data_IF_190162730915
#
_entry.id   IF_190162730915
#
_cell.length_a   1.000
_cell.length_b   1.000
_cell.length_c   1.000
_cell.angle_alpha   90.00
_cell.angle_beta   90.00
_cell.angle_gamma   90.00
#
_symmetry.space_group_name_H-M   'P 1'
#
loop_
_entity.id
_entity.type
_entity.pdbx_description
1 polymer ?
#
# COMPACT_ATOMS: atom_id res chain seq x y z
N UNK A 1 4.41 -4.55 9.10
CA UNK A 1 3.10 -3.42 9.68
C UNK A 1 2.95 -3.72 10.62
N UNK A 2 2.47 -2.44 11.29
CA UNK A 2 1.36 -2.52 12.47
C UNK A 2 0.25 -1.73 12.11
N UNK A 3 -1.05 -2.19 12.71
CA UNK A 3 -2.68 -1.40 12.58
C UNK A 3 -2.91 -0.57 13.36
N UNK A 4 -3.12 0.79 13.17
CA UNK A 4 -3.68 1.33 14.07
C UNK A 4 -4.64 1.75 15.45
N UNK A 5 -4.95 2.25 16.16
CA UNK A 5 -6.08 2.25 17.00
C UNK A 5 -7.54 2.31 17.02
N UNK A 6 -7.67 3.53 15.75
CA UNK A 6 -8.79 3.15 15.18
C UNK A 6 -9.29 2.33 14.38
N UNK A 7 -8.61 1.62 14.28
CA UNK A 7 -9.02 -0.08 13.14
C UNK A 7 -8.79 -1.51 14.32
N UNK A 8 -8.71 -1.04 15.37
CA UNK A 8 -8.39 -2.14 16.62
C UNK A 8 -9.47 -2.90 16.54
N UNK A 9 -10.65 -2.44 17.06
CA UNK A 9 -12.02 -2.97 17.79
C UNK A 9 -12.34 -3.61 16.27
N UNK A 10 -12.59 -3.40 15.54
CA UNK A 10 -13.30 -4.14 14.74
C UNK A 10 -12.51 -4.93 14.12
N UNK A 11 -10.95 -4.89 13.60
CA UNK A 11 -10.59 -5.63 13.09
C UNK A 11 -9.66 -6.98 13.81
N UNK A 12 -9.53 -6.84 14.91
CA UNK A 12 -8.47 -7.83 15.93
C UNK A 12 -9.02 -9.33 15.51
N UNK A 13 -10.10 -9.50 15.04
CA UNK A 13 -11.03 -10.88 14.92
C UNK A 13 -10.53 -11.30 13.38
N UNK A 14 -10.91 -9.98 12.30
CA UNK A 14 -10.31 -10.13 11.24
C UNK A 14 -8.60 -10.37 11.05
N UNK A 15 -7.79 -10.36 11.76
CA UNK A 15 -6.13 -10.92 11.66
C UNK A 15 -6.32 -12.42 12.26
N UNK A 16 -7.43 -13.17 13.03
CA UNK A 16 -7.07 -14.45 13.23
C UNK A 16 -6.56 -14.38 14.87
N UNK A 17 -6.55 -13.23 15.32
CA UNK A 17 -5.76 -13.58 16.38
C UNK A 17 -6.92 -12.92 17.43
N UNK A 18 -7.00 -13.54 18.78
CA UNK A 18 -7.32 -13.17 20.26
C UNK A 18 -6.99 -11.83 20.77
N UNK A 19 -8.50 -11.19 21.29
CA UNK A 19 -8.41 -9.60 21.02
C UNK A 19 -7.32 -8.74 22.26
N UNK A 20 -7.80 -7.62 22.19
CA UNK A 20 -7.56 -6.55 23.37
C UNK A 20 -5.87 -6.08 23.40
N UNK A 21 -4.84 -6.39 23.49
CA UNK A 21 -3.60 -6.38 23.58
C UNK A 21 -2.34 -6.36 22.84
N UNK A 22 -2.88 -7.01 21.28
CA UNK A 22 -1.73 -7.15 20.51
C UNK A 22 -1.22 -5.70 19.43
N UNK A 23 0.73 -5.66 20.78
CA UNK A 23 0.91 -5.03 19.62
C UNK A 23 2.36 -5.54 18.42
N UNK A 24 1.66 -6.31 17.61
CA UNK A 24 2.68 -6.75 16.79
C UNK A 24 2.39 -6.39 15.21
N UNK A 25 2.92 -7.19 14.38
CA UNK A 25 3.20 -7.28 12.92
C UNK A 25 2.40 -7.87 12.01
N UNK A 26 1.65 -7.42 10.99
CA UNK A 26 0.70 -8.42 9.87
C UNK A 26 2.02 -8.62 9.11
N UNK A 27 1.84 -9.87 8.29
CA UNK A 27 2.38 -9.99 7.22
C UNK A 27 1.83 -10.52 5.89
N UNK A 28 2.13 -10.93 4.51
CA UNK A 28 1.13 -11.15 3.37
C UNK A 28 -0.06 -11.96 3.67
N UNK A 29 -1.24 -11.93 3.35
CA UNK A 29 -2.16 -12.86 3.30
C UNK A 29 -1.58 -14.47 3.07
N UNK A 30 -2.48 -15.43 2.83
CA UNK A 30 -2.31 -16.43 2.07
C UNK A 30 -2.72 -16.54 0.54
N UNK A 31 -1.83 -17.12 -0.56
CA UNK A 31 -1.72 -16.79 -1.66
C UNK A 31 -3.61 -17.44 -2.11
N UNK A 32 -3.89 -17.14 -2.88
CA UNK A 32 -3.58 -16.21 -3.79
C UNK A 32 -4.18 -14.22 -3.32
N UNK A 33 -4.77 -14.20 -2.14
CA UNK A 33 -5.44 -13.19 -1.16
C UNK A 33 -4.32 -12.03 -1.47
N UNK A 34 -3.14 -12.07 -0.74
CA UNK A 34 -2.05 -11.45 -0.87
C UNK A 34 -1.32 -10.60 -2.50
N UNK A 35 -2.39 -10.95 -3.51
CA UNK A 35 -2.41 -10.06 -4.67
C UNK A 35 -3.89 -9.75 -4.96
N UNK A 36 -5.18 -10.41 -4.52
CA UNK A 36 -6.27 -9.85 -4.87
C UNK A 36 -6.61 -8.31 -4.11
N UNK A 37 -7.63 -8.02 -4.53
CA UNK A 37 -8.89 -6.68 -4.17
C UNK A 37 -9.97 -6.90 -3.58
N UNK A 38 -9.97 -8.46 -2.55
CA UNK A 38 -11.51 -8.66 -2.03
C UNK A 38 -10.29 -8.43 -0.24
N UNK A 39 -11.47 -7.85 0.08
CA UNK A 39 -11.26 -7.36 1.64
C UNK A 39 -10.80 -8.62 2.61
N UNK A 40 -10.20 -8.44 3.48
CA UNK A 40 -10.48 -9.78 4.96
C UNK A 40 -11.75 -9.69 5.45
N UNK A 41 -12.35 -10.86 5.35
CA UNK A 41 -13.62 -10.83 5.98
C UNK A 41 -13.99 -11.29 7.88
N UNK A 42 -12.75 -11.83 8.00
CA UNK A 42 -12.66 -12.49 9.44
C UNK A 42 -13.15 -14.08 9.29
N UNK A 43 -13.62 -14.57 8.52
CA UNK A 43 -14.21 -15.99 8.94
C UNK A 43 -13.51 -16.71 7.75
N UNK A 44 -12.84 -16.39 6.83
CA UNK A 44 -11.77 -17.33 6.03
C UNK A 44 -10.44 -16.96 6.09
N UNK A 45 -9.58 -17.61 6.95
CA UNK A 45 -8.38 -17.78 7.10
C UNK A 45 -7.43 -17.30 5.91
N UNK A 46 -7.47 -17.46 4.79
CA UNK A 46 -6.71 -17.67 4.05
C UNK A 46 -7.05 -15.79 3.56
N UNK A 47 -8.02 -15.25 3.35
CA UNK A 47 -8.03 -14.02 3.59
C UNK A 47 -7.69 -12.75 3.95
N UNK A 48 -7.32 -13.37 5.73
CA UNK A 48 -7.39 -12.82 6.77
C UNK A 48 -5.43 -12.48 6.69
N UNK A 49 -5.24 -11.23 7.40
CA UNK A 49 -3.43 -10.72 7.26
C UNK A 49 -3.11 -11.91 8.63
N UNK A 50 -2.31 -12.72 8.48
CA UNK A 50 -1.64 -13.05 9.89
C UNK A 50 -1.26 -12.35 10.88
N UNK A 51 -0.98 -12.48 11.92
CA UNK A 51 -0.14 -12.27 13.01
C UNK A 51 1.04 -12.09 13.25
N UNK A 52 2.32 -11.77 12.90
CA UNK A 52 3.67 -11.91 13.32
C UNK A 52 4.32 -10.88 13.88
N UNK A 53 5.02 -11.75 14.45
CA UNK A 53 6.18 -10.80 15.92
C UNK A 53 6.95 -9.46 14.63
N UNK A 54 7.00 -8.35 14.93
CA UNK A 54 7.17 -7.20 13.93
C UNK A 54 8.98 -7.88 14.53
N UNK A 55 10.30 -7.59 13.21
CA UNK A 55 11.11 -7.38 12.75
C UNK A 55 11.91 -6.38 13.58
N UNK A 56 10.76 -5.54 13.92
CA UNK A 56 11.79 -4.14 14.93
C UNK A 56 10.33 -3.75 15.82
N UNK A 57 10.67 -3.24 16.65
CA UNK A 57 9.39 -2.11 17.54
C UNK A 57 9.44 -0.48 16.93
N UNK A 58 10.37 -0.38 15.71
CA UNK A 58 10.28 1.02 15.17
C UNK A 58 9.03 0.92 13.99
N UNK A 59 8.36 0.58 14.00
CA UNK A 59 7.13 0.20 12.72
C UNK A 59 6.69 1.42 13.22
N UNK A 60 5.83 2.02 12.47
CA UNK A 60 4.94 2.62 12.59
C UNK A 60 3.38 1.77 12.28
N UNK A 61 2.25 2.48 12.63
CA UNK A 61 0.54 1.73 12.50
C UNK A 61 0.73 1.82 11.01
N UNK A 62 -0.09 1.49 10.25
CA UNK A 62 -0.72 2.06 9.05
C UNK A 62 -1.56 3.28 8.75
N UNK A 63 -1.53 4.24 8.63
CA UNK A 63 -2.54 5.28 8.94
C UNK A 63 -3.73 5.38 7.47
N UNK A 64 -5.17 5.07 7.84
CA UNK A 64 -5.91 5.36 7.21
C UNK A 64 -6.15 6.99 6.62
N UNK A 65 -7.27 6.64 5.52
CA UNK A 65 -7.63 8.56 5.05
C UNK A 65 -8.03 9.43 6.49
N UNK A 66 -7.34 10.45 5.97
CA UNK A 66 -7.66 11.78 6.86
C UNK A 66 -7.58 12.95 6.39
N UNK A 67 -8.50 13.89 6.13
CA UNK A 67 -8.42 14.89 6.28
C UNK A 67 -7.09 15.65 6.84
N UNK A 68 -6.70 15.57 8.24
CA UNK A 68 -5.89 16.08 8.99
C UNK A 68 -4.59 15.92 7.88
N UNK A 69 -3.98 16.91 7.13
CA UNK A 69 -2.29 17.39 6.83
C UNK A 69 -1.45 17.12 7.74
N UNK A 70 -1.67 17.75 9.20
CA UNK A 70 -0.60 18.09 9.72
C UNK A 70 -0.10 16.72 10.71
N UNK A 71 -0.90 15.83 10.69
CA UNK A 71 -1.26 14.68 11.49
C UNK A 71 -0.75 13.61 10.38
N UNK A 72 -0.56 13.72 9.20
CA UNK A 72 -0.58 13.01 8.35
C UNK A 72 1.14 13.19 7.60
N UNK A 73 1.59 14.57 7.73
CA UNK A 73 2.86 14.79 7.55
C UNK A 73 3.84 14.60 9.15
N UNK A 74 3.21 14.64 10.02
CA UNK A 74 4.11 14.26 11.51
C UNK A 74 4.35 13.07 11.36
N UNK A 75 3.10 11.98 11.36
CA UNK A 75 3.55 10.55 11.07
C UNK A 75 3.95 10.15 10.07
N UNK A 76 4.71 10.65 8.73
CA UNK A 76 5.57 10.39 7.83
C UNK A 76 6.80 10.41 8.49
N UNK A 77 7.00 11.48 8.96
CA UNK A 77 8.43 12.16 9.39
C UNK A 77 9.21 11.55 10.31
N UNK A 78 8.07 10.40 11.03
CA UNK A 78 8.59 9.63 12.38
C UNK A 78 8.69 8.08 11.57
N UNK A 79 8.68 7.86 10.37
CA UNK A 79 8.98 6.59 9.57
C UNK A 79 10.68 6.54 9.18
N UNK A 80 10.90 5.36 9.82
CA UNK A 80 11.90 4.74 9.64
C UNK A 80 12.61 3.72 9.26
N UNK A 81 13.29 3.42 8.18
CA UNK A 81 13.24 2.76 6.90
C UNK A 81 13.82 1.36 8.18
N UNK A 82 13.45 -0.01 7.69
CA UNK A 82 13.61 -0.96 8.71
C UNK A 82 12.90 -2.51 7.74
N UNK A 83 13.73 -3.60 7.88
CA UNK A 83 13.73 -4.72 7.57
C UNK A 83 13.41 -4.81 6.34
N UNK A 84 12.73 -5.93 5.38
CA UNK A 84 13.16 -6.14 3.90
C UNK A 84 12.21 -5.41 3.07
N UNK A 85 12.29 -5.59 1.93
CA UNK A 85 11.50 -5.04 0.74
C UNK A 85 10.63 -5.71 0.28
N UNK A 86 9.07 -5.62 0.34
CA UNK A 86 8.04 -6.32 0.05
C UNK A 86 6.98 -4.61 -0.63
N UNK A 87 7.10 -4.75 -1.60
CA UNK A 87 5.96 -3.67 -2.30
C UNK A 87 5.03 -4.32 -2.66
N UNK A 88 4.72 -6.02 -2.77
CA UNK A 88 3.46 -6.45 -2.99
C UNK A 88 2.33 -6.12 -1.59
N UNK A 89 3.06 -6.25 -0.74
CA UNK A 89 2.13 -5.99 0.79
C UNK A 89 1.66 -4.86 0.81
N UNK A 90 2.75 -3.75 0.48
CA UNK A 90 2.52 -2.53 0.04
C UNK A 90 1.13 -1.92 -0.60
N UNK A 91 1.49 -2.51 -1.92
CA UNK A 91 0.19 -2.37 -2.50
C UNK A 91 -1.22 -2.89 -2.32
N UNK A 92 -1.27 -4.36 -1.64
CA UNK A 92 -2.31 -4.25 -0.73
C UNK A 92 -2.76 -3.54 -0.09
N UNK A 93 -2.04 -3.01 1.07
CA UNK A 93 -2.50 -2.01 2.00
C UNK A 93 -3.25 -0.89 1.56
N UNK A 94 -2.27 -0.02 0.61
CA UNK A 94 -2.69 1.03 -0.18
C UNK A 94 -4.12 0.64 -0.73
N UNK A 95 -4.58 -0.64 -1.03
CA UNK A 95 -5.87 -0.82 -1.60
C UNK A 95 -7.09 -1.08 -0.17
N UNK A 96 -6.43 -1.89 0.99
CA UNK A 96 -6.94 -1.47 2.21
C UNK A 96 -7.78 -0.20 2.30
N UNK A 97 -6.44 0.90 2.42
CA UNK A 97 -6.81 2.00 2.94
C UNK A 97 -7.33 2.40 1.78
N UNK A 98 -7.87 2.64 0.51
CA UNK A 98 -8.69 2.75 -0.46
C UNK A 98 -10.27 2.43 -0.63
N UNK A 99 -10.77 1.24 0.20
CA UNK A 99 -11.27 -0.09 0.37
C UNK A 99 -12.57 0.51 1.07
N UNK A 100 -14.01 0.51 0.87
CA UNK A 100 -14.84 0.53 2.10
C UNK A 100 -14.90 -0.74 3.01
N UNK A 101 -13.86 -1.76 2.79
CA UNK A 101 -14.10 -2.44 3.55
C UNK A 101 -13.38 -2.41 4.49
N UNK A 102 -12.63 -3.60 5.73
CA UNK A 102 -12.10 -3.57 6.72
C UNK A 102 -10.90 -3.74 6.14
N UNK A 103 -9.67 -3.48 6.83
CA UNK A 103 -9.74 -2.80 8.28
C UNK A 103 -9.59 -1.39 8.32
N UNK A 104 -9.84 -0.88 7.51
CA UNK A 104 -10.11 0.59 7.38
C UNK A 104 -11.51 1.39 7.59
N UNK A 105 -12.19 0.78 6.65
CA UNK A 105 -13.39 0.89 6.11
C UNK A 105 -13.68 2.38 5.92
N UNK A 106 -13.14 3.33 5.64
CA UNK A 106 -13.33 4.52 5.72
C UNK A 106 -13.37 5.08 3.92
N UNK A 107 -12.96 4.56 3.20
CA UNK A 107 -13.19 4.46 1.70
C UNK A 107 -14.12 4.43 1.20
N UNK A 108 -14.98 5.25 0.37
CA UNK A 108 -15.99 4.98 -0.60
C UNK A 108 -15.74 3.81 -1.45
N UNK A 109 -17.36 3.16 -1.91
CA UNK A 109 -16.99 2.36 -2.52
C UNK A 109 -16.27 2.25 -4.07
N UNK A 110 -15.60 1.39 -4.10
CA UNK A 110 -14.99 1.14 -6.04
C UNK A 110 -15.97 1.62 -6.90
N UNK A 111 -15.62 2.14 -7.98
CA UNK A 111 -16.17 2.92 -8.97
C UNK A 111 -17.51 3.56 -8.97
N UNK A 112 -17.35 4.44 -7.74
CA UNK A 112 -18.70 5.68 -7.25
C UNK A 112 -18.12 6.76 -8.47
N UNK A 113 -19.32 7.19 -8.81
CA UNK A 113 -19.14 8.36 -10.00
C UNK A 113 -18.56 9.33 -9.22
N UNK A 114 -17.64 10.16 -10.19
CA UNK A 114 -16.96 11.05 -9.53
C UNK A 114 -15.90 11.39 -7.79
N UNK A 115 -15.70 9.77 -8.16
CA UNK A 115 -14.53 9.84 -6.92
C UNK A 115 -13.39 9.19 -7.41
N UNK A 116 -12.62 9.80 -7.89
CA UNK A 116 -10.97 8.93 -8.34
C UNK A 116 -10.13 8.64 -7.16
N UNK A 117 -9.77 7.65 -6.79
CA UNK A 117 -8.92 6.79 -5.51
C UNK A 117 -6.94 6.80 -6.62
N UNK A 118 -6.56 7.13 -5.81
CA UNK A 118 -4.54 7.61 -6.58
C UNK A 118 -4.15 6.70 -5.57
N UNK A 119 -2.91 5.88 -5.79
CA UNK A 119 -2.18 5.02 -4.97
C UNK A 119 -0.65 5.83 -5.78
N UNK A 120 0.36 6.41 -4.79
CA UNK A 120 1.78 6.89 -5.29
C UNK A 120 2.33 6.12 -4.80
N UNK A 121 3.18 5.02 -5.24
CA UNK A 121 4.24 4.17 -5.03
C UNK A 121 5.32 4.47 -4.63
N UNK A 122 6.14 5.02 -3.95
CA UNK A 122 7.62 5.61 -3.80
C UNK A 122 8.18 4.36 -3.47
N UNK A 123 9.81 4.12 -4.09
CA UNK A 123 10.58 2.80 -3.77
C UNK A 123 11.62 2.91 -4.94
N UNK A 124 12.60 1.69 -4.92
CA UNK A 124 13.81 1.73 -6.04
C UNK A 124 12.93 0.72 -6.89
N UNK A 125 12.18 -0.38 -6.60
CA UNK A 125 11.53 -1.43 -6.83
C UNK A 125 12.32 -2.66 -6.58
N UNK A 126 13.18 -2.39 -5.77
CA UNK A 126 14.21 -3.62 -5.39
C UNK A 126 13.19 -4.51 -4.60
N UNK A 127 12.94 -5.64 -5.04
CA UNK A 127 11.87 -6.52 -3.85
C UNK A 127 13.06 -7.71 -3.41
N UNK A 128 13.23 -7.95 -1.96
CA UNK A 128 14.07 -8.65 -1.66
C UNK A 128 13.74 -10.01 -0.38
N UNK A 129 12.65 -9.80 0.31
CA UNK A 129 11.86 -10.65 0.59
C UNK A 129 10.15 -10.53 0.13
N UNK A 130 9.35 -11.70 0.52
CA UNK A 130 7.75 -12.02 1.01
C UNK A 130 7.87 -12.90 2.00
N UNK A 131 6.30 -13.30 2.47
CA UNK A 131 5.94 -14.33 3.29
C UNK A 131 6.69 -16.05 2.61
N UNK A 132 7.34 -16.01 1.62
CA UNK A 132 7.39 -16.73 1.04
C UNK A 132 8.58 -17.36 0.67
N UNK A 133 9.47 -16.40 0.32
CA UNK A 133 10.57 -16.35 -0.89
C UNK A 133 11.58 -15.31 -0.55
N UNK A 134 12.82 -15.27 -0.59
CA UNK A 134 13.49 -14.44 -1.33
C UNK A 134 14.47 -13.64 -2.75
N UNK A 135 13.62 -14.77 -3.48
CA UNK A 135 13.76 -14.74 -4.88
C UNK A 135 12.90 -13.36 -5.72
N UNK A 136 13.60 -12.67 -5.39
CA UNK A 136 13.61 -10.93 -6.47
C UNK A 136 12.15 -11.17 -7.22
N UNK A 137 12.43 -12.45 -8.45
CA UNK A 137 11.62 -12.19 -9.60
C UNK A 137 10.67 -12.76 -9.02
N UNK A 138 10.50 -13.39 -8.12
CA UNK A 138 8.89 -14.33 -7.87
C UNK A 138 8.30 -13.37 -7.28
N UNK A 139 8.70 -12.40 -6.16
CA UNK A 139 8.14 -11.05 -5.66
C UNK A 139 7.48 -10.12 -6.73
N UNK A 140 8.83 -10.14 -7.77
CA UNK A 140 8.22 -9.07 -8.49
C UNK A 140 7.05 -9.21 -9.57
N UNK A 141 6.76 -10.27 -9.82
CA UNK A 141 5.58 -11.02 -10.13
C UNK A 141 4.49 -11.01 -9.61
N UNK A 142 4.38 -11.28 -8.29
CA UNK A 142 3.32 -11.00 -7.18
C UNK A 142 2.61 -9.48 -7.15
N UNK A 143 4.62 -8.30 -7.27
CA UNK A 143 3.85 -7.18 -7.01
C UNK A 143 3.07 -6.78 -8.48
N UNK A 144 3.36 -6.80 -9.88
CA UNK A 144 2.79 -7.17 -10.99
C UNK A 144 1.66 -7.10 -10.60
N UNK A 145 0.96 -8.49 -10.29
CA UNK A 145 -0.39 -9.20 -9.93
C UNK A 145 -1.38 -8.33 -9.01
N UNK A 146 -0.75 -8.13 -7.93
CA UNK A 146 -1.24 -6.56 -6.80
C UNK A 146 -0.99 -5.32 -7.62
N UNK A 147 -0.59 -4.45 -8.54
CA UNK A 147 -0.82 -3.62 -9.41
C UNK A 147 -1.44 -4.03 -10.04
N UNK A 148 -1.86 -4.90 -10.90
CA UNK A 148 -3.01 -5.24 -11.56
C UNK A 148 -4.59 -5.24 -10.97
N UNK A 149 -4.81 -5.82 -9.63
CA UNK A 149 -5.85 -6.07 -8.97
C UNK A 149 -6.05 -5.08 -8.66
N UNK A 150 -5.25 -3.99 -8.28
CA UNK A 150 -5.73 -2.22 -7.80
C UNK A 150 -6.09 -1.69 -8.91
N UNK A 151 -5.38 -1.54 -10.80
CA UNK A 151 -6.25 -1.00 -11.60
C UNK A 151 -7.39 -1.65 -11.81
N UNK A 152 -7.36 -2.93 -11.58
CA UNK A 152 -9.02 -3.65 -11.72
C UNK A 152 -10.23 -3.03 -11.21
N UNK A 153 -10.00 -2.35 -9.94
CA UNK A 153 -10.62 -1.71 -9.06
C UNK A 153 -10.94 -0.52 -9.70
N UNK A 154 -9.94 0.12 -10.53
CA UNK A 154 -10.21 1.58 -10.99
C UNK A 154 -9.26 2.44 -9.90
N UNK A 155 -8.11 1.88 -9.59
CA UNK A 155 -7.14 2.78 -8.72
C UNK A 155 -6.51 3.28 -9.77
N UNK A 156 -5.79 4.45 -9.83
CA UNK A 156 -5.00 5.29 -10.65
C UNK A 156 -3.18 4.83 -9.44
N UNK A 157 -2.50 4.26 -10.28
CA UNK A 157 -0.99 4.19 -9.88
C UNK A 157 -0.33 5.19 -10.30
N UNK A 158 0.89 5.57 -9.14
CA UNK A 158 1.76 6.51 -9.89
C UNK A 158 2.83 5.87 -9.21
N UNK A 159 3.75 5.67 -9.73
CA UNK A 159 5.01 5.34 -9.36
C UNK A 159 6.44 5.80 -9.26
N UNK A 160 7.14 5.99 -8.08
CA UNK A 160 8.20 6.63 -8.48
C UNK A 160 9.48 6.43 -7.90
N UNK A 161 10.63 6.23 -8.70
CA UNK A 161 11.67 5.47 -8.75
C UNK A 161 12.59 6.89 -7.83
N UNK A 162 13.61 6.15 -6.79
CA UNK A 162 14.21 7.53 -5.90
C UNK A 162 15.60 6.72 -5.64
N UNK A 163 16.13 5.85 -6.30
CA UNK A 163 17.50 5.67 -6.62
C UNK A 163 17.44 4.20 -7.77
N UNK A 164 18.88 3.82 -7.95
CA UNK A 164 19.11 2.74 -8.79
C UNK A 164 18.22 1.25 -8.00
N UNK A 165 17.16 1.22 -9.26
CA UNK A 165 16.12 -0.36 -8.69
C UNK A 165 15.83 -1.07 -10.12
N UNK A 166 14.85 -1.97 -9.82
CA UNK A 166 14.25 -2.80 -10.70
C UNK A 166 12.98 -1.60 -11.71
N UNK A 167 13.56 -0.46 -12.18
CA UNK A 167 12.56 0.48 -13.34
C UNK A 167 11.13 -0.03 -13.85
N UNK A 168 11.43 -1.35 -14.65
CA UNK A 168 10.79 -1.77 -15.32
C UNK A 168 9.69 -2.47 -14.78
N UNK A 169 9.83 -3.04 -13.52
CA UNK A 169 8.71 -3.50 -12.49
C UNK A 169 7.84 -2.11 -12.52
N UNK A 170 8.23 -1.22 -12.13
CA UNK A 170 7.77 0.30 -11.78
C UNK A 170 7.03 0.84 -12.90
N UNK A 171 7.60 0.94 -13.69
CA UNK A 171 6.66 1.08 -14.95
C UNK A 171 5.29 0.28 -15.61
N UNK A 172 5.87 -0.72 -15.78
CA UNK A 172 4.22 -2.15 -15.38
C UNK A 172 3.27 -1.91 -14.59
N UNK A 173 3.77 -1.25 -13.28
CA UNK A 173 2.99 -1.13 -12.29
C UNK A 173 2.47 0.09 -12.16
N UNK A 174 2.51 1.24 -12.88
CA UNK A 174 2.32 2.49 -12.99
C UNK A 174 0.89 2.30 -13.76
N UNK A 175 0.02 3.26 -13.53
CA UNK A 175 -1.88 2.91 -14.46
C UNK A 175 -1.24 3.80 -15.83
N UNK A 176 -0.62 4.28 -16.52
CA UNK A 176 0.11 5.25 -17.61
C UNK A 176 1.74 4.94 -17.87
N UNK A 177 2.41 5.06 -19.06
CA UNK A 177 3.98 5.63 -18.88
C UNK A 177 4.32 6.40 -18.34
N UNK A 178 3.15 7.77 -18.41
CA UNK A 178 3.45 9.23 -17.58
C UNK A 178 3.40 9.16 -16.26
N UNK A 179 2.52 8.14 -15.54
CA UNK A 179 2.57 8.23 -14.60
C UNK A 179 4.03 7.26 -13.29
N UNK A 180 4.52 7.25 -14.11
CA UNK A 180 6.16 6.88 -13.44
C UNK A 180 6.71 7.55 -13.77
N UNK A 181 7.45 7.81 -12.61
CA UNK A 181 8.83 9.16 -12.53
C UNK A 181 9.68 8.59 -12.13
N UNK A 182 11.01 8.49 -13.02
CA UNK A 182 12.29 8.16 -12.88
C UNK A 182 13.09 9.29 -12.25
N UNK A 183 13.62 9.61 -10.68
CA UNK A 183 14.33 9.89 -10.26
C UNK A 183 15.82 9.80 -10.21
N UNK A 184 16.76 10.69 -10.40
CA UNK A 184 17.89 10.41 -10.54
C UNK A 184 18.74 10.34 -8.60
N UNK A 185 17.31 11.12 -8.21
CA UNK A 185 17.81 11.17 -6.24
C UNK A 185 16.75 11.71 -5.64
N UNK A 186 16.87 11.50 -4.26
CA UNK A 186 16.31 11.65 -3.65
C UNK A 186 15.46 13.47 -3.15
N UNK A 187 16.19 13.74 -3.68
CA UNK A 187 16.22 15.63 -3.17
C UNK A 187 15.12 15.97 -4.79
N UNK A 188 14.97 15.25 -5.69
CA UNK A 188 14.18 15.66 -6.75
C UNK A 188 12.59 14.76 -6.30
N UNK A 189 12.12 14.08 -5.13
CA UNK A 189 10.81 13.67 -4.64
C UNK A 189 10.23 14.66 -4.79
N UNK A 190 10.54 15.72 -3.92
CA UNK A 190 9.07 17.22 -4.12
C UNK A 190 8.78 17.31 -5.04
N UNK A 191 9.68 17.45 -6.50
CA UNK A 191 9.30 18.05 -7.72
C UNK A 191 8.51 16.91 -8.14
N UNK A 192 8.55 15.86 -8.38
CA UNK A 192 7.91 14.33 -8.53
C UNK A 192 6.49 15.09 -8.08
N UNK A 193 6.66 14.31 -7.09
CA UNK A 193 4.98 14.54 -5.85
C UNK A 193 3.89 16.09 -6.54
N UNK A 194 4.69 16.77 -6.92
CA UNK A 194 4.17 18.59 -7.15
C UNK A 194 3.81 18.06 -8.32
N UNK A 195 4.06 17.16 -9.30
CA UNK A 195 3.74 17.17 -10.69
C UNK A 195 2.33 16.54 -10.90
N UNK A 196 2.84 15.16 -10.04
CA UNK A 196 1.35 14.01 -9.36
C UNK A 196 0.18 15.42 -9.23
N UNK A 197 0.33 15.65 -7.97
CA UNK A 197 -0.62 17.01 -7.53
C UNK A 197 -1.18 17.49 -8.46
N UNK A 198 -0.75 18.39 -9.41
CA UNK A 198 -0.92 19.11 -10.62
C UNK A 198 -1.67 17.94 -11.82
N UNK A 199 -1.24 16.91 -12.02
CA UNK A 199 -2.06 15.90 -12.62
C UNK A 199 -3.59 15.32 -12.17
N UNK A 200 -3.27 15.15 -11.08
CA UNK A 200 -4.67 14.99 -10.46
C UNK A 200 -5.84 15.90 -9.95
N UNK A 201 -5.31 17.20 -10.09
CA UNK A 201 -6.46 18.50 -10.06
C UNK A 201 -6.60 18.85 -11.58
N UNK A 202 -6.03 18.59 -12.53
CA UNK A 202 -6.03 18.58 -13.75
C UNK A 202 -7.62 17.91 -14.36
N UNK A 203 -7.54 16.56 -13.77
CA UNK A 203 -8.37 15.80 -14.06
C UNK A 203 -9.73 16.33 -13.17
N UNK A 204 -9.31 16.95 -12.18
CA UNK A 204 -10.20 17.22 -11.76
C UNK A 204 -11.36 19.04 -12.18
N UNK A 205 -10.40 19.29 -12.88
CA UNK A 205 -11.44 20.30 -13.79
C UNK A 205 -11.80 20.24 -15.30
N UNK A 206 -11.38 18.99 -15.63
CA UNK A 206 -12.34 18.40 -16.90
C UNK A 206 -13.09 17.65 -16.80
N UNK A 207 -13.90 16.90 -15.78
CA UNK A 207 -14.75 16.58 -15.34
C UNK A 207 -15.67 17.96 -14.78
#
# INVERSE_FOLDING_TARGET
MVMGDAARKAAEDLLGVGTDTWNGCVIDRAQPYDVSADSPDGTTADKNYPASKCATNALLPVMGLTTDITAARAHVQKMAPAGNTNVTIGVQWGMEVLSPGLPFNTGVAFGTENINKYMIIVTDGQNTQNRWTTKTSDIDARTLEACKAAKAKGIIIFTVRVMEGNSTLLEQCASRSDYYYNLSNASELSGALGSIVRSIKKIRLTE
#
